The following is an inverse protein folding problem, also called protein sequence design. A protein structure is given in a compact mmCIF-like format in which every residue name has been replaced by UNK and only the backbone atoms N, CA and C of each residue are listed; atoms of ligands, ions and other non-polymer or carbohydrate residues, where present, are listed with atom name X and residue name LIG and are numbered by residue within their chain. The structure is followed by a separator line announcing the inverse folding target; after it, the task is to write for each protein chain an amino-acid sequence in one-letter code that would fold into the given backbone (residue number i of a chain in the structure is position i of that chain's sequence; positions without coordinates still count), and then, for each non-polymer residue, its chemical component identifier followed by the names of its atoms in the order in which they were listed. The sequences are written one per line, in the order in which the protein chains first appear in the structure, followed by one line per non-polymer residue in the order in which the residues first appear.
data_IF_218272921565
#
_entry.id   IF_218272921565
#
_cell.length_a   1.000
_cell.length_b   1.000
_cell.length_c   1.000
_cell.angle_alpha   90.00
_cell.angle_beta   90.00
_cell.angle_gamma   90.00
#
_symmetry.space_group_name_H-M   'P 1'
#
loop_
_entity.id
_entity.type
_entity.pdbx_description
1 polymer ?
#
# COMPACT_ATOMS: atom_id res chain seq x y z
N UNK A 1 9.65 -2.02 -12.00
CA UNK A 1 9.11 -0.50 -11.64
C UNK A 1 8.24 -0.45 -11.14
N UNK A 2 7.08 -0.70 -10.09
CA UNK A 2 5.81 -0.56 -9.93
C UNK A 2 5.65 0.13 -10.98
N UNK A 3 4.50 -0.28 -11.63
CA UNK A 3 3.24 1.03 -11.99
C UNK A 3 2.74 1.66 -11.42
N UNK A 4 2.77 3.06 -11.03
CA UNK A 4 2.00 3.99 -10.46
C UNK A 4 0.99 4.11 -11.20
N UNK A 5 0.98 3.94 -12.54
CA UNK A 5 -0.27 3.89 -13.53
C UNK A 5 -1.01 2.65 -13.13
N UNK A 6 -0.52 1.68 -12.84
CA UNK A 6 -1.66 0.12 -12.44
C UNK A 6 -2.22 0.27 -11.39
N UNK A 7 -1.50 0.97 -10.66
CA UNK A 7 -2.15 1.35 -8.96
C UNK A 7 -3.38 2.13 -9.22
N UNK A 8 -3.00 3.49 -9.84
CA UNK A 8 -4.24 4.38 -10.10
C UNK A 8 -5.38 3.63 -11.14
N UNK A 9 -5.20 3.16 -12.03
CA UNK A 9 -5.76 2.13 -12.73
C UNK A 9 -7.08 1.53 -11.88
N UNK A 10 -6.44 0.63 -11.05
CA UNK A 10 -6.91 -0.11 -9.73
C UNK A 10 -8.25 1.12 -8.51
N UNK A 11 -7.15 2.09 -8.23
CA UNK A 11 -7.99 2.84 -7.57
C UNK A 11 -9.35 3.02 -8.35
N UNK A 12 -9.37 3.69 -9.35
CA UNK A 12 -10.38 4.07 -10.04
C UNK A 12 -11.31 2.98 -10.74
N UNK A 13 -11.31 1.67 -11.15
CA UNK A 13 -11.59 0.92 -10.78
C UNK A 13 -12.63 0.63 -9.58
N UNK A 14 -12.12 0.69 -8.88
CA UNK A 14 -12.30 0.22 -7.17
C UNK A 14 -13.44 1.52 -6.97
N UNK A 15 -12.69 2.75 -6.99
CA UNK A 15 -14.05 3.54 -6.58
C UNK A 15 -15.41 3.82 -7.74
N UNK A 16 -15.16 3.41 -8.65
CA UNK A 16 -16.20 3.23 -9.82
C UNK A 16 -17.25 2.02 -9.56
N UNK A 17 -16.75 0.16 -8.74
CA UNK A 17 -17.74 -0.22 -8.00
C UNK A 17 -17.97 -0.27 -6.55
N UNK A 18 -17.49 0.49 -5.90
CA UNK A 18 -18.04 0.61 -4.52
C UNK A 18 -19.31 1.36 -4.39
N UNK A 19 -20.38 0.98 -3.75
CA UNK A 19 -21.15 1.85 -3.35
C UNK A 19 -20.72 3.44 -2.98
N UNK A 20 -21.36 4.40 -2.71
CA UNK A 20 -21.12 5.69 -1.50
C UNK A 20 -20.98 4.82 0.02
N UNK A 21 -19.63 5.05 0.49
CA UNK A 21 -19.59 5.30 1.64
C UNK A 21 -18.94 3.75 2.04
N UNK A 22 -18.79 2.99 0.83
CA UNK A 22 -17.56 1.76 0.54
C UNK A 22 -17.24 1.84 0.83
N UNK A 23 -15.57 0.83 1.56
CA UNK A 23 -14.47 0.58 2.50
C UNK A 23 -13.53 -0.02 0.85
N UNK A 24 -12.59 0.53 0.73
CA UNK A 24 -11.30 0.26 0.30
C UNK A 24 -10.28 -0.26 1.19
N UNK A 25 -9.99 -1.66 1.02
CA UNK A 25 -8.77 -1.98 2.26
C UNK A 25 -7.92 -2.70 1.54
N UNK A 26 -6.72 -2.46 1.34
CA UNK A 26 -5.06 -2.41 1.23
C UNK A 26 -4.38 -3.32 2.23
N UNK A 27 -4.13 -4.44 1.99
CA UNK A 27 -3.42 -5.64 2.51
C UNK A 27 -2.41 -5.78 2.05
N UNK A 28 -0.98 -5.03 2.80
CA UNK A 28 0.20 -5.40 1.72
C UNK A 28 1.42 -5.47 2.83
N UNK A 29 2.75 -5.90 2.99
CA UNK A 29 4.06 -5.68 3.22
C UNK A 29 4.55 -4.33 3.32
N UNK A 30 4.52 -3.49 3.94
CA UNK A 30 5.27 -2.41 3.84
C UNK A 30 6.89 -2.37 3.61
N UNK A 31 7.50 -1.73 2.87
CA UNK A 31 8.77 -1.57 2.71
C UNK A 31 9.38 -0.61 3.57
N UNK A 32 10.83 -0.59 4.82
CA UNK A 32 11.11 0.24 5.58
C UNK A 32 11.34 1.91 4.76
N UNK A 33 11.43 3.15 5.13
CA UNK A 33 11.59 4.26 4.73
C UNK A 33 12.56 4.77 5.24
N UNK A 34 13.66 4.24 6.33
CA UNK A 34 14.99 4.27 6.74
C UNK A 34 15.85 3.47 6.76
N UNK A 35 17.08 3.41 6.84
CA UNK A 35 17.84 2.80 7.16
C UNK A 35 18.03 1.77 8.56
N UNK A 36 17.19 2.68 9.74
CA UNK A 36 17.35 1.95 10.82
C UNK A 36 16.31 0.92 10.60
N UNK A 37 15.09 1.13 9.72
CA UNK A 37 14.02 0.07 9.88
C UNK A 37 14.50 -0.87 9.04
N UNK A 38 15.64 -0.83 8.14
CA UNK A 38 15.72 -1.31 6.80
C UNK A 38 16.97 -2.88 7.76
N UNK A 39 18.07 -2.31 9.08
CA UNK A 39 18.35 -2.92 9.49
C UNK A 39 17.57 -4.11 10.26
N UNK A 40 16.21 -3.32 10.85
CA UNK A 40 15.67 -4.32 11.70
C UNK A 40 15.15 -5.80 11.23
N UNK A 41 14.99 -6.69 11.98
CA UNK A 41 14.11 -8.25 11.23
C UNK A 41 13.48 -8.31 10.45
N UNK A 42 12.13 -7.62 10.57
CA UNK A 42 11.15 -7.78 9.32
C UNK A 42 11.93 -6.65 8.38
N UNK A 43 12.61 -5.31 8.54
CA UNK A 43 13.13 -4.59 7.27
C UNK A 43 14.52 -5.37 6.55
N UNK A 44 15.09 -6.23 7.53
CA UNK A 44 15.89 -7.12 6.21
C UNK A 44 15.32 -8.68 5.67
N UNK A 45 14.31 -8.84 6.65
CA UNK A 45 13.22 -9.80 5.42
C UNK A 45 12.32 -9.17 4.20
N UNK A 46 12.46 -7.80 4.15
CA UNK A 46 11.43 -7.30 3.42
C UNK A 46 12.25 -6.89 2.00
N UNK A 47 14.28 -6.64 2.17
CA UNK A 47 14.81 -6.99 2.01
C UNK A 47 15.11 -7.43 0.88
N UNK A 48 15.17 -8.82 1.43
CA UNK A 48 15.02 -10.33 0.98
C UNK A 48 13.99 -10.56 -0.39
N UNK A 49 12.48 -9.55 0.20
CA UNK A 49 11.20 -10.16 -0.78
C UNK A 49 11.44 -9.23 -1.94
N UNK A 50 12.00 -7.92 -1.75
CA UNK A 50 12.69 -7.18 -2.38
C UNK A 50 13.11 -7.38 -3.25
N UNK A 51 14.01 -8.13 -3.18
CA UNK A 51 15.41 -8.31 -4.21
C UNK A 51 14.93 -9.81 -4.97
N UNK A 52 13.64 -10.43 -4.59
CA UNK A 52 12.92 -11.48 -5.76
C UNK A 52 11.46 -10.28 -6.50
N UNK A 53 11.32 -9.90 -5.24
CA UNK A 53 10.08 -8.99 -6.54
C UNK A 53 10.70 -8.40 -7.60
N UNK A 54 11.88 -7.57 -7.47
CA UNK A 54 12.41 -6.67 -8.55
C UNK A 54 12.54 -7.89 -9.89
N UNK A 55 12.69 -9.07 -9.78
CA UNK A 55 13.60 -10.13 -10.67
C UNK A 55 11.99 -10.13 -11.77
N UNK A 56 11.09 -9.45 -10.98
CA UNK A 56 9.14 -9.73 -11.75
C UNK A 56 8.69 -8.58 -11.58
N UNK A 57 9.75 -8.05 -12.13
CA UNK A 57 9.26 -5.99 -12.14
C UNK A 57 8.43 -5.32 -10.91
N UNK A 58 8.19 -6.33 -10.43
CA UNK A 58 7.54 -5.90 -9.16
C UNK A 58 8.32 -4.74 -7.70
N UNK A 59 7.37 -4.20 -7.20
CA UNK A 59 8.40 -3.44 -6.29
C UNK A 59 7.43 -3.54 -4.87
N UNK A 60 7.87 -3.77 -3.19
CA UNK A 60 7.55 -3.07 -2.24
C UNK A 60 7.68 -1.52 -2.12
N UNK A 61 6.37 -1.13 -1.40
CA UNK A 61 6.09 0.35 -1.72
C UNK A 61 5.87 0.53 0.46
N UNK A 62 6.73 1.75 0.01
CA UNK A 62 6.07 2.37 1.61
C UNK A 62 4.57 2.57 1.63
N UNK A 63 4.08 2.11 3.17
CA UNK A 63 3.05 1.85 3.78
C UNK A 63 2.31 3.77 3.07
N UNK A 64 3.24 4.84 3.33
CA UNK A 64 2.58 6.11 2.87
C UNK A 64 2.48 6.30 1.13
N UNK A 65 3.03 5.40 0.43
CA UNK A 65 2.43 5.26 -0.83
C UNK A 65 0.78 4.60 -1.15
N UNK A 66 0.34 3.87 -0.19
CA UNK A 66 -1.41 3.55 0.17
C UNK A 66 -1.93 4.59 0.28
N UNK A 67 -1.55 5.80 1.42
CA UNK A 67 -2.01 7.09 1.89
C UNK A 67 -2.47 8.13 0.41
N UNK A 68 -1.33 7.92 -0.30
CA UNK A 68 -1.39 8.95 -1.30
C UNK A 68 -2.16 8.54 -2.38
N UNK A 69 -2.09 7.46 -2.66
CA UNK A 69 -3.25 6.68 -3.62
C UNK A 69 -4.63 6.99 -3.08
N UNK A 70 -4.53 6.90 -1.79
CA UNK A 70 -6.35 6.84 -1.26
C UNK A 70 -6.68 8.50 -1.77
N UNK A 71 -5.96 9.47 -1.16
CA UNK A 71 -5.95 10.62 -1.08
C UNK A 71 -6.23 11.48 -2.77
N UNK A 72 -5.32 10.56 -3.66
CA UNK A 72 -5.21 11.11 -4.87
C UNK A 72 -7.00 10.52 -5.79
N UNK A 73 -7.73 9.49 -5.03
CA UNK A 73 -8.24 9.03 -5.68
C UNK A 73 -9.96 9.27 -5.07
N UNK A 74 -10.25 10.72 -4.04
CA UNK A 74 -10.88 11.38 -3.07
C UNK A 74 -11.47 9.98 -1.99
N UNK A 75 -11.07 8.99 -1.64
CA UNK A 75 -11.01 8.40 -0.18
C UNK A 75 -10.87 9.29 0.57
N UNK A 76 -11.96 8.82 1.87
CA UNK A 76 -12.00 9.74 2.87
C UNK A 76 -11.89 8.99 4.14
N UNK A 77 -12.17 9.03 5.42
CA UNK A 77 -12.10 8.47 6.51
C UNK A 77 -10.49 7.14 6.53
N UNK A 78 -9.74 7.87 5.72
CA UNK A 78 -8.14 7.10 5.45
C UNK A 78 -7.68 6.96 7.03
N UNK A 79 -7.33 5.41 6.96
CA UNK A 79 -6.87 4.91 8.35
C UNK A 79 -5.37 3.95 7.84
N UNK A 80 -5.07 3.26 9.33
CA UNK A 80 -4.06 2.36 8.84
C UNK A 80 -3.97 1.54 10.29
N UNK A 81 -3.97 0.26 9.96
CA UNK A 81 -3.38 -1.02 11.03
C UNK A 81 -2.49 -1.63 10.74
N UNK A 82 -1.41 -1.81 12.16
CA UNK A 82 -0.62 -2.77 11.76
C UNK A 82 -0.66 -3.98 12.66
N UNK A 83 -1.18 -5.56 11.40
CA UNK A 83 -1.05 -6.77 11.79
C UNK A 83 -0.40 -7.30 12.60
N UNK A 84 1.05 -7.53 11.66
CA UNK A 84 2.36 -7.87 12.16
C UNK A 84 3.64 -6.60 12.04
N UNK A 85 5.13 -7.08 12.58
CA UNK A 85 5.79 -6.49 12.34
C UNK A 85 6.40 -6.14 10.93
N UNK A 86 6.07 -6.84 10.04
CA UNK A 86 6.09 -6.43 8.33
C UNK A 86 4.84 -6.53 7.68
N UNK A 87 3.36 -6.44 7.90
CA UNK A 87 2.23 -6.60 7.67
C UNK A 87 1.48 -5.40 8.16
N UNK A 88 0.81 -4.83 7.23
CA UNK A 88 0.16 -3.56 7.39
C UNK A 88 -1.58 -3.27 6.99
N UNK A 89 -2.45 -2.96 6.71
CA UNK A 89 -3.72 -2.96 6.38
C UNK A 89 -3.89 -0.77 6.29
N UNK A 90 -4.09 -0.88 5.01
CA UNK A 90 -4.41 0.23 5.20
C UNK A 90 -5.96 1.21 4.43
N UNK A 91 -7.05 1.56 4.87
CA UNK A 91 -8.26 1.72 4.32
C UNK A 91 -8.43 3.29 3.90
N UNK A 92 -9.65 3.17 2.88
CA UNK A 92 -10.73 4.40 3.01
C UNK A 92 -11.79 4.83 2.38
N UNK A 93 -12.52 5.14 2.73
CA UNK A 93 -13.91 5.60 2.00
C UNK A 93 -14.37 5.96 1.04
N UNK A 94 -15.15 5.42 0.13
CA UNK A 94 -15.47 6.00 -0.90
C UNK A 94 -16.88 7.26 -0.26
N UNK A 95 -16.65 8.55 -0.79
CA UNK A 95 -17.01 9.30 -0.47
C UNK A 95 -18.49 9.60 -0.75
N UNK A 96 -19.66 9.76 -0.11
CA UNK A 96 -20.96 9.67 -0.22
C UNK A 96 -21.74 10.60 -1.12
#
# INVERSE_FOLDING_TARGET
MADAGLDDRIAERVVAALRPGGWFVISDFPFPVSDEGLRSVPGRLMSGVQFFEAQIDDQLLPRTAYDDLLRRHDFTDLGWIQLTAAHAVTFGRRAG
#
